data_IF_186084396144
#
_entry.id   IF_186084396144
#
_cell.length_a   1.000
_cell.length_b   1.000
_cell.length_c   1.000
_cell.angle_alpha   90.00
_cell.angle_beta   90.00
_cell.angle_gamma   90.00
#
_symmetry.space_group_name_H-M   'P 1'
#
loop_
_entity.id
_entity.type
_entity.pdbx_description
1 polymer ?
#
# COMPACT_ATOMS: atom_id res chain seq x y z
N UNK A 1 16.46 -7.33 0.12
CA UNK A 1 14.79 -6.84 -0.16
C UNK A 1 14.12 -6.49 0.34
N UNK A 2 13.32 -5.17 0.04
CA UNK A 2 12.20 -3.97 0.00
C UNK A 2 11.34 -4.24 0.60
N UNK A 3 10.53 -3.41 1.51
CA UNK A 3 9.18 -3.55 1.24
C UNK A 3 8.41 -2.51 0.85
N UNK A 4 7.15 -2.78 0.37
CA UNK A 4 6.27 -2.22 -0.25
C UNK A 4 4.99 -2.15 0.83
N UNK A 5 4.86 -1.13 1.67
CA UNK A 5 3.51 -0.35 2.58
C UNK A 5 2.40 -0.23 0.98
N UNK A 6 1.30 -0.71 1.44
CA UNK A 6 0.02 -0.01 1.32
C UNK A 6 -0.88 0.13 2.08
N UNK A 7 -1.77 1.53 1.14
CA UNK A 7 -2.96 1.49 2.45
C UNK A 7 -3.99 1.97 1.88
N UNK A 8 -4.85 1.02 2.30
CA UNK A 8 -6.39 0.66 1.36
C UNK A 8 -7.49 2.04 1.91
N UNK A 9 -8.28 2.72 1.30
CA UNK A 9 -9.72 2.77 1.72
C UNK A 9 -10.56 1.78 1.73
N UNK A 10 -11.15 1.70 3.06
CA UNK A 10 -11.87 0.10 3.11
C UNK A 10 -13.44 0.49 3.01
N UNK A 11 -13.05 1.53 3.59
CA UNK A 11 -15.12 2.37 3.93
C UNK A 11 -15.10 3.13 4.83
N UNK A 12 -16.51 3.45 4.81
CA UNK A 12 -16.15 4.38 6.12
C UNK A 12 -16.91 4.04 7.66
N UNK A 13 -16.54 4.26 8.66
CA UNK A 13 -17.16 4.04 10.14
C UNK A 13 -18.57 4.28 10.04
N UNK A 14 -19.04 4.51 11.57
CA UNK A 14 -20.40 5.09 11.62
C UNK A 14 -20.42 6.14 12.02
N UNK A 15 -19.44 7.57 12.13
CA UNK A 15 -19.42 8.65 12.01
C UNK A 15 -19.12 9.25 10.65
N UNK A 16 -19.09 8.60 9.47
CA UNK A 16 -18.31 8.97 8.27
C UNK A 16 -16.73 8.99 8.16
N UNK A 17 -16.10 8.80 9.22
CA UNK A 17 -14.81 8.82 8.99
C UNK A 17 -14.38 7.71 7.98
N UNK A 18 -13.31 7.91 7.02
CA UNK A 18 -12.46 6.76 6.25
C UNK A 18 -11.57 6.16 7.23
N UNK A 19 -11.81 4.57 7.04
CA UNK A 19 -11.34 3.85 7.50
C UNK A 19 -10.35 3.22 6.54
N UNK A 20 -8.90 3.00 7.44
CA UNK A 20 -7.76 2.97 6.03
C UNK A 20 -7.20 1.08 6.88
N UNK A 21 -6.78 0.39 5.76
CA UNK A 21 -6.10 -0.80 6.27
C UNK A 21 -4.91 -0.50 5.29
N UNK A 22 -3.57 -0.79 6.50
CA UNK A 22 -2.21 -0.72 6.30
C UNK A 22 -2.20 -2.19 5.98
N UNK A 23 -1.10 -2.82 4.59
CA UNK A 23 -0.67 -4.43 4.50
C UNK A 23 0.69 -3.90 4.01
N UNK A 24 1.64 -4.67 4.28
CA UNK A 24 3.11 -4.47 3.56
C UNK A 24 3.36 -5.52 3.36
N UNK A 25 4.01 -6.18 2.14
CA UNK A 25 4.54 -7.14 1.20
C UNK A 25 5.90 -6.43 0.92
N UNK A 26 6.85 -8.15 1.46
CA UNK A 26 8.40 -8.29 1.02
C UNK A 26 8.13 -7.78 -0.58
N UNK A 27 9.51 -7.44 -0.87
CA UNK A 27 8.92 -6.79 -2.50
C UNK A 27 10.75 -7.03 -2.85
N UNK A 28 11.28 -7.44 -3.98
CA UNK A 28 12.27 -7.32 -4.67
C UNK A 28 13.46 -5.71 -4.80
N UNK A 29 14.37 -6.28 -4.47
CA UNK A 29 14.92 -4.45 -4.59
C UNK A 29 15.21 -4.22 -5.92
N UNK A 30 15.22 -5.05 -7.26
CA UNK A 30 14.26 -4.31 -8.10
C UNK A 30 13.25 -3.17 -8.46
N UNK A 31 12.35 -3.82 -7.76
CA UNK A 31 10.93 -2.48 -7.07
C UNK A 31 11.49 -1.43 -6.89
N UNK A 32 10.90 -0.47 -8.00
CA UNK A 32 11.10 0.83 -8.18
C UNK A 32 9.71 1.68 -7.87
N UNK A 33 9.50 2.60 -7.77
CA UNK A 33 8.30 3.79 -7.64
C UNK A 33 7.55 3.19 -8.59
N UNK A 34 8.17 3.18 -9.44
CA UNK A 34 7.08 3.05 -11.42
C UNK A 34 6.55 1.73 -11.08
N UNK A 35 7.41 0.63 -11.18
CA UNK A 35 6.50 -0.85 -10.55
C UNK A 35 6.13 -0.70 -9.06
N UNK A 36 6.44 -0.36 -8.09
CA UNK A 36 5.70 -0.21 -6.69
C UNK A 36 4.21 0.46 -7.10
N UNK A 37 3.88 1.23 -8.11
CA UNK A 37 2.61 1.97 -8.52
C UNK A 37 1.91 0.98 -9.48
N UNK A 38 2.11 0.23 -10.44
CA UNK A 38 1.51 -0.93 -11.40
C UNK A 38 1.68 -1.90 -10.20
N UNK A 39 2.34 -2.80 -9.21
CA UNK A 39 1.37 -3.50 -8.17
C UNK A 39 -0.14 -3.10 -7.63
N UNK A 40 0.55 -2.03 -6.96
CA UNK A 40 -0.80 -1.45 -6.26
C UNK A 40 -2.02 -1.14 -7.23
N UNK A 41 -1.69 -0.52 -8.89
CA UNK A 41 -2.65 -0.26 -9.27
C UNK A 41 -3.60 -1.87 -9.73
N UNK A 42 -2.60 -2.94 -9.67
CA UNK A 42 -2.84 -4.66 -10.37
C UNK A 42 -3.56 -5.00 -9.12
N UNK A 43 -2.99 -4.62 -7.80
CA UNK A 43 -3.66 -5.18 -6.81
C UNK A 43 -5.31 -4.24 -6.43
N UNK A 44 -5.51 -3.00 -6.88
CA UNK A 44 -6.74 -2.63 -7.14
C UNK A 44 -7.97 -3.01 -7.95
N UNK A 45 -7.38 -3.38 -8.64
CA UNK A 45 -8.35 -4.78 -9.63
C UNK A 45 -8.89 -5.67 -9.40
N UNK A 46 -8.22 -6.15 -8.30
CA UNK A 46 -7.87 -7.38 -7.86
C UNK A 46 -9.08 -7.34 -6.04
N UNK A 47 -8.91 -6.58 -5.52
CA UNK A 47 -9.43 -5.47 -4.57
C UNK A 47 -10.60 -4.63 -4.53
N UNK A 48 -11.86 -4.89 -3.68
CA UNK A 48 -13.11 -4.01 -3.76
C UNK A 48 -12.08 -2.39 -3.03
N UNK A 49 -10.90 -2.57 -2.67
CA UNK A 49 -10.67 -0.92 -2.23
C UNK A 49 -10.05 0.16 -2.64
N UNK A 50 -9.79 1.12 -2.97
CA UNK A 50 -9.04 1.62 -3.77
C UNK A 50 -8.06 2.22 -2.66
N UNK A 51 -6.56 2.24 -3.74
CA UNK A 51 -5.49 2.47 -3.04
C UNK A 51 -5.43 4.02 -2.23
N UNK A 52 -5.14 4.02 -1.45
CA UNK A 52 -4.86 5.41 -1.02
C UNK A 52 -3.48 6.23 -1.23
N UNK A 53 -2.86 4.98 -0.60
CA UNK A 53 -1.38 5.38 -0.53
C UNK A 53 -0.30 4.07 -0.79
N UNK A 54 0.96 4.12 -1.93
CA UNK A 54 2.05 2.92 -1.75
C UNK A 54 3.03 3.73 -1.47
N UNK A 55 4.02 2.99 -0.83
CA UNK A 55 5.29 3.80 -0.86
C UNK A 55 6.02 2.23 -0.79
N UNK A 56 7.34 2.25 -1.15
CA UNK A 56 8.57 1.41 -1.19
C UNK A 56 9.43 1.75 0.33
N UNK A 57 9.52 1.50 0.85
CA UNK A 57 10.28 1.62 2.23
C UNK A 57 11.39 1.04 1.96
N UNK A 58 12.46 1.89 1.69
CA UNK A 58 14.08 1.90 1.67
C UNK A 58 14.70 2.33 2.80
N UNK A 59 14.04 2.13 3.90
CA UNK A 59 14.72 2.43 5.08
C UNK A 59 13.77 2.60 6.37
N UNK A 60 13.94 1.58 7.55
CA UNK A 60 13.01 2.13 8.89
C UNK A 60 14.41 2.22 10.04
N UNK A 61 13.68 3.42 10.17
CA UNK A 61 14.70 4.15 11.23
C UNK A 61 14.17 2.73 12.81
N UNK A 62 15.44 2.15 13.15
CA UNK A 62 15.50 1.11 14.38
C UNK A 62 14.94 2.48 15.78
N UNK A 63 13.85 2.24 16.56
CA UNK A 63 13.88 2.93 17.45
C UNK A 63 14.16 1.81 18.89
#
# INVERSE_FOLDING_TARGET
MKRLSLKWLVGTDVNGDPVFKRQTLNVEDTIDVAKALVVAQTLEKYTTYSVDTAQVITYEAVI
#
